data_IF_375914864376
#
_entry.id   IF_375914864376
#
_cell.length_a   1.000
_cell.length_b   1.000
_cell.length_c   1.000
_cell.angle_alpha   90.00
_cell.angle_beta   90.00
_cell.angle_gamma   90.00
#
_symmetry.space_group_name_H-M   'P 1'
#
loop_
_entity.id
_entity.type
_entity.pdbx_description
1 polymer ?
#
# COMPACT_ATOMS: atom_id res chain seq x y z
N UNK A 1 -17.95 22.93 4.64
CA UNK A 1 -16.67 22.32 4.16
C UNK A 1 -16.64 21.36 5.21
N UNK A 2 -16.35 20.39 5.52
CA UNK A 2 -15.74 19.84 6.17
C UNK A 2 -14.43 19.41 5.69
N UNK A 3 -13.31 19.60 6.81
CA UNK A 3 -11.99 19.69 6.46
C UNK A 3 -11.67 18.14 5.90
N UNK A 4 -10.98 17.92 5.01
CA UNK A 4 -10.30 17.08 4.47
C UNK A 4 -9.04 16.54 5.13
N UNK A 5 -9.28 16.19 6.05
CA UNK A 5 -7.56 15.72 6.60
C UNK A 5 -7.59 17.03 7.73
N UNK A 6 -7.44 16.84 8.75
CA UNK A 6 -6.76 16.48 9.94
C UNK A 6 -7.02 16.40 11.70
N UNK A 7 -7.07 15.31 12.04
CA UNK A 7 -7.40 14.82 13.45
C UNK A 7 -7.12 15.57 14.81
N UNK A 8 -6.07 16.13 14.34
CA UNK A 8 -5.91 17.16 15.96
C UNK A 8 -5.47 18.26 15.67
N UNK A 9 -5.54 19.04 16.69
CA UNK A 9 -5.63 20.60 16.82
C UNK A 9 -4.18 21.27 16.69
N UNK A 10 -4.18 22.42 15.71
CA UNK A 10 -4.23 23.64 15.64
C UNK A 10 -2.48 23.70 15.50
N UNK A 11 -2.29 24.75 14.16
CA UNK A 11 -1.47 25.99 14.86
C UNK A 11 -1.71 26.97 13.50
N UNK A 12 -2.36 27.71 14.28
CA UNK A 12 -3.25 29.00 13.03
C UNK A 12 -1.95 29.76 12.03
N UNK A 13 -1.02 29.10 11.45
CA UNK A 13 0.05 29.94 10.95
C UNK A 13 -0.38 30.50 9.76
N UNK A 14 -0.16 31.44 9.26
CA UNK A 14 -0.42 31.78 8.04
C UNK A 14 0.07 31.11 6.74
N UNK A 15 1.35 30.59 6.92
CA UNK A 15 1.79 29.64 6.27
C UNK A 15 0.99 27.82 5.81
N UNK A 16 -0.03 27.99 6.97
CA UNK A 16 -0.54 27.02 6.87
C UNK A 16 -1.62 26.84 6.09
N UNK A 17 -2.52 28.14 6.31
CA UNK A 17 -3.55 28.39 5.60
C UNK A 17 -2.56 29.01 3.46
N UNK A 18 -1.78 29.15 3.50
CA UNK A 18 -1.45 29.02 2.09
C UNK A 18 -1.42 27.52 1.75
N UNK A 19 -0.71 26.52 2.34
CA UNK A 19 -0.51 25.37 1.77
C UNK A 19 -2.01 24.57 1.69
N UNK A 20 -2.51 24.82 2.37
CA UNK A 20 -4.39 23.61 2.36
C UNK A 20 -4.71 24.45 1.45
N UNK A 21 -4.59 25.59 0.80
CA UNK A 21 -5.68 26.22 -0.85
C UNK A 21 -5.72 25.28 -1.63
N UNK A 22 -6.88 25.21 -2.32
CA UNK A 22 -7.24 24.34 -3.44
C UNK A 22 -6.59 24.71 -3.92
N UNK A 23 -5.82 25.99 -5.16
CA UNK A 23 -5.15 26.10 -5.68
C UNK A 23 -3.80 25.75 -5.71
N UNK A 24 -3.67 25.99 -4.50
CA UNK A 24 -2.02 25.30 -4.24
C UNK A 24 -1.77 23.80 -4.11
N UNK A 25 -2.72 22.88 -3.99
CA UNK A 25 -2.74 21.27 -4.36
C UNK A 25 -2.83 21.07 -5.87
N UNK A 26 -3.74 22.05 -6.93
CA UNK A 26 -4.02 21.80 -8.37
C UNK A 26 -2.05 22.09 -8.66
N UNK A 27 -1.62 23.37 -8.32
CA UNK A 27 -0.32 23.99 -8.94
C UNK A 27 0.47 22.45 -8.39
N UNK A 28 0.98 22.02 -7.38
CA UNK A 28 1.52 20.95 -7.04
C UNK A 28 1.11 19.54 -7.82
N UNK A 29 -0.14 19.08 -8.00
CA UNK A 29 -0.60 18.27 -9.05
C UNK A 29 0.17 18.42 -10.60
N UNK A 30 -0.24 19.90 -11.35
CA UNK A 30 0.19 20.10 -12.27
C UNK A 30 1.60 20.07 -12.28
N UNK A 31 2.87 20.33 -11.43
CA UNK A 31 3.65 20.34 -11.64
C UNK A 31 4.83 18.63 -11.33
N UNK A 32 3.31 18.07 -10.80
CA UNK A 32 3.90 16.67 -10.41
C UNK A 32 3.31 15.60 -12.01
N UNK A 33 2.45 16.34 -12.79
CA UNK A 33 2.39 15.98 -14.04
C UNK A 33 3.65 15.83 -15.15
N UNK A 34 3.73 17.55 -15.25
CA UNK A 34 4.66 18.39 -16.19
C UNK A 34 5.90 17.46 -15.70
N UNK A 35 6.32 17.56 -14.49
CA UNK A 35 7.41 16.76 -14.66
C UNK A 35 7.57 14.70 -14.84
N UNK A 36 6.57 14.48 -14.55
CA UNK A 36 6.31 13.09 -14.76
C UNK A 36 6.63 12.86 -16.20
N UNK A 37 5.94 13.98 -17.24
CA UNK A 37 6.02 13.77 -18.67
C UNK A 37 7.73 14.15 -19.73
N UNK A 38 8.10 15.36 -18.53
CA UNK A 38 9.76 15.76 -18.76
C UNK A 38 10.46 14.73 -18.79
N UNK A 39 9.90 13.57 -17.52
CA UNK A 39 11.00 12.30 -17.66
C UNK A 39 10.94 11.35 -18.85
N UNK A 40 9.42 10.87 -18.85
CA UNK A 40 9.37 10.74 -19.73
C UNK A 40 10.09 10.78 -21.34
N UNK A 41 10.03 11.98 -21.69
CA UNK A 41 10.45 12.68 -22.87
C UNK A 41 11.84 12.56 -22.47
N UNK A 42 12.66 12.59 -22.02
CA UNK A 42 13.85 12.64 -21.35
C UNK A 42 14.30 11.10 -21.41
N UNK A 43 13.62 9.96 -21.33
CA UNK A 43 14.00 8.94 -22.29
C UNK A 43 14.66 8.75 -23.51
N UNK A 44 14.30 9.59 -24.04
CA UNK A 44 14.68 9.40 -25.85
C UNK A 44 16.01 10.48 -25.69
N UNK A 45 16.56 10.89 -24.57
CA UNK A 45 17.74 11.85 -24.76
C UNK A 45 18.23 12.01 -25.87
N UNK A 46 19.20 10.51 -26.75
CA UNK A 46 19.89 10.40 -27.59
C UNK A 46 19.17 10.94 -28.78
N UNK A 47 17.77 10.73 -29.05
CA UNK A 47 16.94 11.60 -30.20
C UNK A 47 16.23 12.71 -30.43
N UNK A 48 17.10 13.54 -29.46
CA UNK A 48 16.33 14.57 -28.89
C UNK A 48 17.55 16.32 -29.21
N UNK A 49 17.19 16.93 -29.78
CA UNK A 49 18.13 18.13 -29.42
C UNK A 49 18.61 18.72 -28.58
N UNK A 50 20.25 19.19 -28.36
CA UNK A 50 20.73 18.96 -27.09
C UNK A 50 20.19 20.36 -26.41
N UNK A 51 20.04 21.40 -27.30
CA UNK A 51 19.33 22.53 -26.44
C UNK A 51 17.88 22.09 -25.95
N UNK A 52 17.36 21.49 -26.24
CA UNK A 52 15.78 20.94 -25.87
C UNK A 52 16.30 19.89 -24.45
N UNK A 53 17.42 18.99 -24.30
CA UNK A 53 17.39 18.40 -23.20
C UNK A 53 18.17 19.59 -21.80
N UNK A 54 18.67 19.87 -22.29
CA UNK A 54 19.46 21.15 -21.40
C UNK A 54 18.57 22.09 -20.82
N UNK A 55 17.48 22.26 -21.16
CA UNK A 55 16.07 22.86 -20.81
C UNK A 55 15.12 22.07 -20.33
N UNK A 56 15.02 21.05 -20.63
CA UNK A 56 13.93 20.29 -19.98
C UNK A 56 14.53 19.67 -18.41
N UNK A 57 15.98 19.13 -18.47
CA UNK A 57 16.89 18.92 -17.46
C UNK A 57 16.56 20.10 -16.52
N UNK A 58 17.01 21.09 -16.70
CA UNK A 58 16.59 22.42 -16.06
C UNK A 58 15.53 23.01 -15.16
N UNK A 59 14.84 22.51 -16.10
CA UNK A 59 12.87 21.91 -15.81
C UNK A 59 12.63 21.67 -15.09
N UNK A 60 13.39 20.39 -14.60
CA UNK A 60 13.11 19.11 -14.04
C UNK A 60 13.84 19.26 -12.41
N UNK A 61 15.12 19.74 -12.49
CA UNK A 61 15.78 20.42 -11.52
C UNK A 61 14.99 21.51 -10.46
N UNK A 62 14.15 22.48 -11.46
CA UNK A 62 13.78 23.30 -10.88
C UNK A 62 12.45 23.12 -9.76
N UNK A 63 11.49 22.21 -10.68
CA UNK A 63 10.56 21.57 -9.98
C UNK A 63 10.80 20.43 -8.62
N UNK A 64 12.41 19.62 -8.45
CA UNK A 64 12.47 19.34 -7.96
C UNK A 64 12.81 20.27 -6.32
N UNK A 65 13.38 21.24 -6.98
CA UNK A 65 13.25 22.26 -5.67
C UNK A 65 12.32 22.98 -4.99
N UNK A 66 11.55 22.70 -5.65
CA UNK A 66 9.84 23.64 -5.58
C UNK A 66 9.15 22.12 -4.78
N UNK A 67 10.01 21.39 -4.43
CA UNK A 67 8.86 20.05 -3.95
C UNK A 67 10.13 20.07 -2.45
N UNK A 68 11.25 20.42 -2.67
CA UNK A 68 11.83 20.29 -1.97
C UNK A 68 11.85 21.09 -0.60
N UNK A 69 11.27 22.54 -1.41
CA UNK A 69 11.11 23.77 -0.08
C UNK A 69 10.14 23.76 -0.03
N UNK A 70 8.52 22.52 -0.51
CA UNK A 70 7.31 22.41 0.27
C UNK A 70 7.64 21.41 1.28
N UNK A 71 8.51 20.23 1.12
CA UNK A 71 8.41 19.56 2.01
C UNK A 71 9.19 19.89 3.26
N UNK A 72 10.43 21.13 2.87
CA UNK A 72 11.01 21.73 4.20
C UNK A 72 10.05 22.54 5.09
N UNK A 73 9.02 23.37 4.14
CA UNK A 73 7.87 23.91 4.78
C UNK A 73 7.00 23.27 6.23
N UNK A 74 6.58 21.99 5.06
CA UNK A 74 5.58 21.04 5.44
C UNK A 74 6.85 20.53 7.28
N UNK A 75 7.79 20.05 6.99
CA UNK A 75 8.29 19.51 8.44
C UNK A 75 8.89 20.87 9.07
N UNK A 76 8.97 22.31 8.92
CA UNK A 76 8.78 23.49 9.90
C UNK A 76 7.42 23.65 10.27
N UNK A 77 6.20 23.28 9.54
CA UNK A 77 5.69 23.31 10.29
C UNK A 77 4.64 22.34 11.14
N UNK A 78 4.80 21.30 11.18
CA UNK A 78 4.45 19.81 11.71
C UNK A 78 5.58 19.16 12.35
N UNK A 79 6.42 19.82 12.25
CA UNK A 79 7.92 19.28 13.07
C UNK A 79 7.93 17.69 12.89
N UNK A 80 8.20 16.78 14.99
CA UNK A 80 8.00 15.95 14.67
C UNK A 80 7.03 15.05 14.38
N UNK A 81 5.35 15.91 14.44
CA UNK A 81 4.11 15.22 13.72
C UNK A 81 4.30 14.84 12.42
N UNK A 82 5.23 15.40 11.57
CA UNK A 82 5.57 15.22 9.98
C UNK A 82 5.69 13.74 9.99
N UNK A 83 6.56 13.25 10.90
CA UNK A 83 7.08 11.81 10.69
C UNK A 83 5.77 10.74 11.17
N UNK A 84 4.71 11.01 11.45
CA UNK A 84 4.09 10.11 12.42
C UNK A 84 2.97 10.05 10.94
N UNK A 85 3.04 10.71 9.67
CA UNK A 85 2.18 10.40 8.48
C UNK A 85 2.83 9.92 7.69
N UNK A 86 2.50 8.22 7.16
CA UNK A 86 2.93 7.70 6.27
C UNK A 86 3.75 8.26 5.02
N UNK A 87 2.88 9.20 4.35
CA UNK A 87 3.02 9.74 3.42
C UNK A 87 3.65 10.98 3.30
N UNK A 88 3.82 11.49 4.48
CA UNK A 88 5.05 12.47 4.28
C UNK A 88 6.14 11.84 4.94
N UNK A 89 6.57 10.60 5.48
CA UNK A 89 7.22 10.42 5.69
C UNK A 89 8.11 9.38 3.63
N UNK A 90 7.30 8.95 3.51
CA UNK A 90 7.42 8.52 1.66
C UNK A 90 8.01 9.75 0.97
N UNK A 91 7.82 11.22 0.93
CA UNK A 91 7.63 11.94 0.38
C UNK A 91 9.01 12.91 0.69
N UNK A 92 9.36 12.42 1.60
CA UNK A 92 10.73 13.05 2.24
C UNK A 92 11.72 12.25 2.04
N UNK A 93 11.97 10.81 1.78
CA UNK A 93 12.27 9.34 1.17
C UNK A 93 12.86 9.78 -0.39
N UNK A 94 11.53 10.09 -0.74
CA UNK A 94 11.33 10.62 -2.57
C UNK A 94 12.66 11.67 -2.71
N UNK A 95 12.02 12.87 -1.91
CA UNK A 95 13.26 14.19 -2.22
C UNK A 95 14.32 13.92 -2.08
N UNK A 96 14.57 13.31 -0.95
CA UNK A 96 15.66 13.08 -0.85
C UNK A 96 17.06 12.44 -1.17
N UNK A 97 16.67 11.28 -1.97
CA UNK A 97 16.95 10.78 -2.98
C UNK A 97 17.09 11.59 -4.10
N UNK A 98 15.99 12.08 -4.51
CA UNK A 98 16.35 13.08 -5.81
C UNK A 98 17.31 14.29 -5.50
N UNK A 99 17.52 14.60 -4.70
CA UNK A 99 19.18 15.71 -3.98
C UNK A 99 19.87 15.03 -4.53
N UNK A 100 20.72 13.55 -3.64
CA UNK A 100 22.28 13.56 -4.25
C UNK A 100 22.44 13.55 -5.09
N UNK A 101 23.66 14.18 -5.19
CA UNK A 101 24.21 14.21 -6.62
C UNK A 101 24.53 12.84 -6.83
N UNK A 102 24.64 12.52 -8.39
CA UNK A 102 25.03 11.67 -8.87
C UNK A 102 26.03 11.28 -8.87
N UNK A 103 26.95 10.65 -8.27
CA UNK A 103 28.33 10.07 -8.06
C UNK A 103 28.31 8.76 -8.98
N UNK A 104 29.37 8.11 -9.35
CA UNK A 104 29.42 6.70 -10.08
C UNK A 104 28.74 5.71 -9.36
N UNK A 105 29.34 5.44 -8.21
CA UNK A 105 28.52 4.89 -7.28
C UNK A 105 27.34 4.05 -6.87
N UNK A 106 26.51 5.37 -7.47
CA UNK A 106 25.17 5.77 -7.30
C UNK A 106 24.59 5.70 -8.48
N UNK A 107 24.60 4.81 -9.31
CA UNK A 107 23.93 4.88 -10.62
C UNK A 107 22.44 4.32 -10.39
N UNK A 108 21.99 3.78 -9.48
CA UNK A 108 20.92 3.44 -9.07
C UNK A 108 19.78 4.47 -8.49
N UNK A 109 20.45 4.85 -7.53
CA UNK A 109 19.78 6.23 -7.15
C UNK A 109 19.38 7.29 -8.01
N UNK A 110 20.09 7.48 -8.85
CA UNK A 110 19.50 8.45 -10.44
C UNK A 110 18.87 7.74 -10.81
N UNK A 111 18.44 6.67 -11.15
CA UNK A 111 16.94 6.05 -11.86
C UNK A 111 15.96 6.13 -11.05
N UNK A 112 16.25 5.72 -9.73
CA UNK A 112 15.37 6.01 -8.45
C UNK A 112 14.18 7.29 -8.44
N UNK A 113 14.95 8.32 -9.25
CA UNK A 113 14.74 9.73 -8.98
C UNK A 113 12.76 9.97 -9.87
N UNK A 114 12.78 8.51 -10.80
CA UNK A 114 11.33 8.20 -11.12
C UNK A 114 10.33 8.05 -10.17
N UNK A 115 10.58 7.50 -9.24
CA UNK A 115 9.85 7.23 -7.74
C UNK A 115 8.97 8.13 -7.27
N UNK A 116 9.58 9.79 -7.47
CA UNK A 116 8.82 10.56 -7.45
C UNK A 116 7.75 11.25 -8.07
N UNK A 117 7.00 10.58 -9.17
CA UNK A 117 5.83 10.18 -9.91
C UNK A 117 4.72 9.77 -9.10
N UNK A 118 5.37 8.38 -8.32
CA UNK A 118 4.68 8.20 -7.29
C UNK A 118 4.04 9.27 -5.85
N UNK A 119 4.23 10.39 -6.09
CA UNK A 119 3.85 11.47 -5.31
C UNK A 119 1.98 11.39 -5.68
N UNK A 120 1.79 10.97 -6.93
CA UNK A 120 0.62 10.80 -7.42
C UNK A 120 -0.39 10.01 -6.55
N UNK A 121 -0.08 9.26 -5.78
CA UNK A 121 -0.60 8.23 -5.11
C UNK A 121 -1.23 8.66 -4.14
N UNK A 122 -0.80 9.39 -3.06
CA UNK A 122 -1.59 10.31 -2.39
C UNK A 122 -1.85 11.73 -2.50
N UNK A 123 -1.30 12.00 -3.08
CA UNK A 123 -1.46 13.71 -3.53
C UNK A 123 -2.97 14.06 -4.55
N UNK A 124 -3.50 12.97 -5.06
CA UNK A 124 -4.56 12.50 -5.77
C UNK A 124 -5.37 11.60 -5.11
N UNK A 125 -6.60 12.38 -4.47
CA UNK A 125 -7.68 12.02 -3.71
C UNK A 125 -8.10 10.55 -3.92
N UNK A 126 -8.27 10.33 -5.22
CA UNK A 126 -8.70 8.72 -5.62
C UNK A 126 -7.70 7.67 -5.75
N UNK A 127 -6.41 8.32 -6.16
CA UNK A 127 -5.39 7.35 -6.19
C UNK A 127 -4.89 6.80 -4.34
N UNK A 128 -4.96 7.44 -4.12
CA UNK A 128 -5.13 7.91 -2.32
C UNK A 128 -5.83 6.95 -1.43
N UNK A 129 -7.18 6.91 -1.55
CA UNK A 129 -8.19 5.69 -1.40
C UNK A 129 -7.66 4.50 -1.52
N UNK A 130 -7.51 4.35 -3.22
CA UNK A 130 -7.22 3.20 -3.62
C UNK A 130 -5.94 2.53 -2.57
N UNK A 131 -4.43 2.95 -3.15
CA UNK A 131 -3.30 2.80 -2.19
C UNK A 131 -3.73 2.72 -0.74
N UNK A 132 -4.47 3.40 -0.31
CA UNK A 132 -4.92 3.10 1.39
C UNK A 132 -5.78 1.93 1.70
N UNK A 133 -6.61 1.62 0.43
CA UNK A 133 -7.31 0.06 1.00
C UNK A 133 -6.53 -0.47 0.75
N UNK A 134 -5.49 -1.09 -0.60
CA UNK A 134 -4.31 -1.88 -0.56
C UNK A 134 -3.95 -2.29 0.46
N UNK A 135 -2.95 -0.95 1.19
CA UNK A 135 -2.21 -0.97 2.58
C UNK A 135 -2.99 -1.14 3.61
N UNK A 136 -4.32 -1.21 3.63
CA UNK A 136 -5.10 -1.66 4.62
C UNK A 136 -5.51 -3.26 4.80
N UNK A 137 -5.09 -3.47 3.73
CA UNK A 137 -5.58 -5.40 3.24
C UNK A 137 -4.13 -5.94 3.64
N UNK A 138 -3.13 -5.66 3.76
CA UNK A 138 -1.60 -6.10 3.79
C UNK A 138 -1.73 -6.75 5.43
N UNK A 139 -1.92 -5.92 6.11
CA UNK A 139 -1.66 -6.26 7.74
C UNK A 139 -2.31 -7.94 8.39
N UNK A 140 -3.30 -8.17 7.42
CA UNK A 140 -4.18 -9.45 7.52
C UNK A 140 -3.49 -10.60 7.40
N UNK A 141 -2.69 -10.24 5.88
CA UNK A 141 -2.07 -11.34 5.12
C UNK A 141 -0.83 -11.88 5.80
N UNK A 142 -0.20 -10.72 6.34
CA UNK A 142 1.39 -11.01 6.78
C UNK A 142 2.09 -12.25 7.69
N UNK A 143 1.10 -12.66 7.87
CA UNK A 143 1.89 -13.90 8.91
C UNK A 143 1.84 -14.78 7.98
N UNK A 144 1.07 -14.95 6.43
CA UNK A 144 0.78 -15.79 5.56
C UNK A 144 2.19 -15.60 4.75
N UNK A 145 2.47 -14.32 4.52
CA UNK A 145 3.93 -14.01 3.58
C UNK A 145 5.26 -14.24 4.57
N UNK A 146 5.16 -14.31 6.23
CA UNK A 146 5.96 -14.72 6.81
C UNK A 146 6.35 -16.31 6.72
N UNK A 147 5.29 -17.08 6.80
CA UNK A 147 5.20 -18.24 6.37
C UNK A 147 5.66 -19.24 5.33
N UNK A 148 5.20 -18.44 4.33
CA UNK A 148 5.69 -18.27 2.96
C UNK A 148 7.27 -18.04 2.68
N UNK A 149 7.74 -16.56 3.25
CA UNK A 149 8.78 -16.67 3.21
C UNK A 149 10.05 -17.53 4.15
N UNK A 150 9.66 -17.85 4.82
CA UNK A 150 9.84 -18.83 5.69
C UNK A 150 10.70 -20.45 4.75
N UNK A 151 9.21 -20.54 4.06
CA UNK A 151 9.72 -22.04 3.69
C UNK A 151 10.85 -21.93 2.56
N UNK A 152 10.12 -20.48 1.94
CA UNK A 152 11.06 -20.47 0.42
C UNK A 152 12.36 -20.15 0.69
N UNK A 153 12.81 -19.35 2.32
CA UNK A 153 14.38 -19.46 3.14
C UNK A 153 14.69 -21.07 3.02
N UNK A 154 13.74 -21.86 3.89
CA UNK A 154 14.58 -23.05 3.93
C UNK A 154 14.37 -23.63 2.87
N UNK A 155 13.83 -23.53 1.77
CA UNK A 155 13.95 -24.72 0.53
C UNK A 155 15.33 -24.01 -0.51
N UNK A 156 15.35 -22.82 -0.16
CA UNK A 156 16.55 -22.16 -0.98
C UNK A 156 17.77 -22.40 -0.47
N UNK A 157 17.99 -22.57 1.01
CA UNK A 157 19.08 -22.74 1.53
C UNK A 157 19.38 -24.65 1.55
N UNK A 158 18.05 -25.91 1.52
CA UNK A 158 18.45 -26.52 0.77
C UNK A 158 18.82 -26.90 -0.77
N UNK A 159 18.35 -26.27 -1.70
CA UNK A 159 18.59 -25.81 -2.93
C UNK A 159 19.81 -25.63 -3.38
N UNK A 160 20.40 -24.52 -2.66
CA UNK A 160 21.65 -23.96 -2.72
C UNK A 160 22.72 -25.22 -2.32
N UNK A 161 22.57 -25.99 -1.34
CA UNK A 161 23.50 -27.23 -0.71
C UNK A 161 23.37 -28.43 -1.65
N UNK A 162 21.97 -28.56 -2.02
CA UNK A 162 21.70 -30.31 -2.55
C UNK A 162 22.08 -29.99 -4.41
N UNK A 163 21.93 -29.13 -5.12
CA UNK A 163 22.50 -28.62 -6.58
C UNK A 163 22.97 -27.44 -7.20
N UNK A 164 23.47 -26.46 -6.06
CA UNK A 164 24.89 -25.51 -6.21
C UNK A 164 26.28 -25.79 -6.37
N UNK A 165 26.43 -27.10 -6.22
CA UNK A 165 27.76 -27.24 -6.19
C UNK A 165 28.18 -28.27 -7.52
N UNK A 166 27.60 -27.83 -8.63
CA UNK A 166 28.17 -28.42 -9.69
C UNK A 166 28.69 -27.63 -10.93
N UNK A 167 29.67 -28.43 -11.79
CA UNK A 167 30.06 -27.88 -12.88
C UNK A 167 28.97 -27.49 -14.38
N UNK A 168 28.25 -27.30 -13.88
CA UNK A 168 26.89 -27.01 -15.07
C UNK A 168 26.85 -25.69 -14.63
N UNK A 169 26.90 -24.75 -15.81
CA UNK A 169 27.07 -23.31 -15.78
C UNK A 169 25.29 -22.76 -15.37
N UNK A 170 24.10 -23.43 -16.46
CA UNK A 170 22.96 -23.16 -16.23
C UNK A 170 22.46 -23.74 -14.68
N UNK A 171 22.73 -24.54 -13.96
CA UNK A 171 22.75 -25.11 -12.79
C UNK A 171 23.14 -23.98 -11.26
N UNK A 172 24.25 -23.94 -11.87
CA UNK A 172 25.05 -22.71 -11.14
C UNK A 172 24.37 -21.02 -11.16
N UNK A 173 23.67 -20.88 -12.38
CA UNK A 173 23.02 -19.39 -12.19
C UNK A 173 21.66 -20.11 -11.31
N UNK A 174 21.12 -20.76 -11.36
CA UNK A 174 20.24 -21.17 -10.37
C UNK A 174 20.01 -21.26 -8.81
N UNK A 175 20.87 -22.30 -8.72
CA UNK A 175 21.55 -22.36 -7.76
C UNK A 175 22.72 -22.67 -6.56
N UNK A 176 23.80 -21.45 -7.46
CA UNK A 176 24.91 -21.20 -6.87
C UNK A 176 25.31 -20.81 -5.64
N UNK A 177 24.13 -19.65 -5.54
CA UNK A 177 24.65 -19.26 -3.97
C UNK A 177 22.79 -18.99 -3.66
N UNK A 178 23.02 -18.15 -2.12
CA UNK A 178 21.46 -18.51 -1.50
C UNK A 178 20.63 -17.66 -2.04
N UNK A 179 20.89 -16.51 -2.50
CA UNK A 179 20.07 -15.04 -3.34
C UNK A 179 19.61 -15.70 -4.37
N UNK A 180 20.52 -16.35 -5.74
CA UNK A 180 20.21 -17.49 -6.63
C UNK A 180 19.13 -18.28 -6.33
N UNK A 181 19.28 -19.06 -5.73
CA UNK A 181 18.58 -20.20 -5.46
C UNK A 181 17.00 -19.81 -4.73
N UNK A 182 16.68 -18.45 -3.93
CA UNK A 182 16.05 -17.64 -3.07
C UNK A 182 14.92 -17.15 -4.84
N UNK A 183 15.77 -16.65 -5.80
CA UNK A 183 15.14 -16.17 -7.01
C UNK A 183 14.45 -17.03 -7.40
N UNK A 184 15.18 -18.42 -7.94
CA UNK A 184 14.62 -19.52 -8.89
C UNK A 184 13.52 -20.33 -8.03
N UNK A 185 13.70 -20.15 -6.81
CA UNK A 185 12.25 -20.80 -6.03
C UNK A 185 11.10 -19.96 -5.93
N UNK A 186 10.87 -18.25 -5.89
CA UNK A 186 10.29 -17.50 -6.04
C UNK A 186 9.66 -17.87 -7.75
N UNK A 187 10.73 -17.90 -9.00
CA UNK A 187 10.17 -18.11 -10.66
C UNK A 187 9.64 -19.68 -10.55
N UNK A 188 9.91 -20.60 -9.64
CA UNK A 188 8.83 -22.07 -9.41
C UNK A 188 7.56 -21.61 -8.62
N UNK A 189 7.96 -20.71 -7.72
CA UNK A 189 6.32 -20.25 -7.19
C UNK A 189 5.31 -19.67 -7.71
N UNK A 190 5.99 -18.68 -8.95
CA UNK A 190 4.91 -18.41 -9.63
C UNK A 190 4.20 -19.51 -10.73
N UNK A 191 5.16 -20.68 -10.75
CA UNK A 191 4.51 -21.56 -12.33
C UNK A 191 5.54 -21.08 -13.39
N UNK A 192 5.95 -19.93 -13.39
CA UNK A 192 6.95 -19.22 -14.74
C UNK A 192 8.37 -20.49 -14.98
N UNK A 193 7.76 -20.73 -15.93
CA UNK A 193 9.19 -21.82 -16.89
C UNK A 193 9.69 -23.07 -15.48
N UNK A 194 8.94 -23.39 -14.45
CA UNK A 194 9.35 -24.37 -13.45
C UNK A 194 9.85 -26.09 -14.01
N UNK A 195 9.04 -26.46 -15.05
CA UNK A 195 9.45 -27.68 -15.53
C UNK A 195 10.58 -27.42 -16.39
N UNK A 196 10.49 -26.68 -17.32
CA UNK A 196 11.79 -27.17 -18.42
C UNK A 196 12.91 -25.69 -18.08
N UNK A 197 12.67 -24.37 -17.47
CA UNK A 197 13.98 -23.54 -17.12
C UNK A 197 14.50 -23.97 -15.70
N UNK A 198 14.26 -24.85 -14.99
CA UNK A 198 14.43 -24.90 -13.46
C UNK A 198 14.59 -26.88 -12.91
N UNK A 199 13.78 -27.52 -13.07
CA UNK A 199 13.65 -28.77 -12.27
C UNK A 199 14.16 -29.51 -13.78
N UNK A 200 14.20 -29.52 -14.87
CA UNK A 200 14.44 -30.31 -15.92
C UNK A 200 16.20 -30.03 -15.89
N UNK A 201 16.65 -28.86 -15.99
CA UNK A 201 17.80 -28.72 -15.86
C UNK A 201 18.97 -29.15 -14.82
N UNK A 202 17.94 -29.39 -13.43
CA UNK A 202 18.46 -30.21 -12.30
C UNK A 202 18.55 -31.16 -12.22
N UNK A 203 17.87 -32.19 -13.13
CA UNK A 203 17.40 -33.42 -13.51
C UNK A 203 18.97 -33.88 -15.02
N UNK A 204 18.71 -33.28 -15.64
CA UNK A 204 19.93 -33.40 -16.75
C UNK A 204 21.26 -33.47 -15.98
N UNK A 205 21.61 -32.43 -15.47
CA UNK A 205 22.52 -32.56 -14.12
C UNK A 205 22.70 -33.63 -13.45
N UNK A 206 21.88 -34.61 -13.43
CA UNK A 206 22.28 -35.44 -13.03
C UNK A 206 21.93 -35.91 -11.61
N UNK A 207 20.18 -35.02 -11.39
CA UNK A 207 19.92 -35.30 -10.15
C UNK A 207 18.63 -35.83 -10.29
N UNK A 208 18.71 -37.32 -10.72
CA UNK A 208 17.03 -37.78 -11.54
C UNK A 208 15.61 -37.70 -10.52
N UNK A 209 15.74 -37.68 -8.93
CA UNK A 209 14.79 -37.32 -7.82
C UNK A 209 14.34 -35.71 -7.39
N UNK A 210 14.85 -34.87 -8.29
CA UNK A 210 15.06 -33.52 -7.89
C UNK A 210 13.31 -33.14 -8.25
N UNK A 211 12.48 -33.50 -9.05
CA UNK A 211 11.21 -33.33 -8.76
C UNK A 211 10.67 -33.61 -7.51
N UNK A 212 10.61 -33.93 -7.12
CA UNK A 212 10.49 -34.59 -6.10
C UNK A 212 10.35 -33.63 -4.68
N UNK A 213 11.33 -33.05 -4.56
CA UNK A 213 12.16 -31.54 -3.84
C UNK A 213 10.80 -30.35 -4.41
N UNK A 214 10.94 -30.33 -5.90
CA UNK A 214 10.42 -29.28 -6.10
C UNK A 214 8.79 -28.92 -6.48
N UNK A 215 8.17 -30.44 -6.83
CA UNK A 215 6.73 -30.48 -6.38
C UNK A 215 6.06 -30.81 -5.29
N UNK A 216 6.97 -30.76 -4.45
CA UNK A 216 6.57 -30.85 -2.79
C UNK A 216 6.28 -29.07 -2.42
N UNK A 217 7.67 -28.52 -2.87
CA UNK A 217 7.90 -27.10 -3.04
C UNK A 217 6.91 -26.32 -3.25
N UNK A 218 6.25 -26.71 -4.94
CA UNK A 218 5.05 -26.35 -5.51
C UNK A 218 3.98 -26.66 -5.02
N UNK A 219 4.04 -27.92 -4.24
CA UNK A 219 2.36 -27.94 -3.88
C UNK A 219 2.28 -27.09 -2.31
N UNK A 220 3.29 -27.01 -1.56
CA UNK A 220 3.24 -25.92 -0.38
C UNK A 220 2.94 -24.30 -0.63
N UNK A 221 3.83 -24.00 -1.76
CA UNK A 221 3.98 -22.70 -2.02
C UNK A 221 2.48 -22.64 -2.75
N UNK A 222 2.08 -23.06 -3.19
CA UNK A 222 1.02 -23.26 -4.17
C UNK A 222 -0.42 -23.10 -3.56
N UNK A 223 -0.41 -24.14 -1.83
CA UNK A 223 -1.43 -23.93 -0.92
C UNK A 223 -1.27 -22.98 -0.60
N UNK A 224 -0.04 -22.43 0.33
CA UNK A 224 -0.04 -20.97 1.01
C UNK A 224 -0.65 -20.16 0.01
N UNK A 225 -0.10 -20.11 -1.01
CA UNK A 225 -0.98 -18.91 -1.64
C UNK A 225 -2.49 -18.76 -1.67
N UNK A 226 -2.70 -20.36 -2.49
CA UNK A 226 -4.21 -20.29 -2.28
C UNK A 226 -4.92 -20.16 -0.76
N UNK A 227 -3.96 -20.37 0.41
CA UNK A 227 -5.05 -19.62 1.99
C UNK A 227 -4.72 -18.60 1.88
N UNK A 228 -3.68 -17.75 1.36
CA UNK A 228 -3.39 -16.43 1.11
C UNK A 228 -4.43 -15.85 0.32
N UNK A 229 -5.24 -16.21 -0.36
CA UNK A 229 -6.36 -16.02 -1.25
C UNK A 229 -7.57 -15.81 -0.43
N UNK A 230 -7.75 -17.05 0.17
CA UNK A 230 -9.01 -17.39 0.85
C UNK A 230 -9.04 -16.46 2.23
N UNK A 231 -7.82 -16.42 2.99
CA UNK A 231 -7.75 -15.36 3.96
C UNK A 231 -8.06 -13.81 3.88
N UNK A 232 -7.68 -13.63 2.69
CA UNK A 232 -8.22 -12.25 2.48
C UNK A 232 -9.87 -12.18 1.87
N UNK A 233 -10.16 -13.09 1.34
CA UNK A 233 -11.68 -13.01 0.96
C UNK A 233 -12.72 -12.85 2.28
N UNK A 234 -12.11 -13.79 2.94
CA UNK A 234 -12.80 -14.77 3.92
C UNK A 234 -12.95 -13.29 5.16
N UNK A 235 -12.18 -12.47 5.09
CA UNK A 235 -11.88 -11.24 5.45
C UNK A 235 -12.92 -10.17 4.93
N UNK A 236 -13.04 -9.59 3.93
CA UNK A 236 -13.36 -8.92 2.97
C UNK A 236 -15.09 -9.06 3.30
N UNK A 237 -15.12 -10.39 3.41
CA UNK A 237 -16.85 -10.89 3.52
C UNK A 237 -17.44 -10.95 4.92
N UNK A 238 -16.04 -11.55 6.06
CA UNK A 238 -16.96 -10.89 7.02
C UNK A 238 -16.74 -9.64 7.74
N UNK A 239 -15.93 -9.05 7.20
CA UNK A 239 -16.06 -7.35 7.13
C UNK A 239 -17.50 -7.00 6.56
N UNK A 240 -17.65 -7.27 5.62
CA UNK A 240 -19.07 -7.03 4.76
C UNK A 240 -20.31 -7.41 5.58
N UNK A 241 -20.51 -8.71 5.97
CA UNK A 241 -21.59 -9.39 6.62
C UNK A 241 -21.37 -8.78 8.40
N UNK A 242 -20.52 -8.22 8.95
CA UNK A 242 -20.52 -7.45 10.25
C UNK A 242 -21.35 -6.18 10.28
N UNK A 243 -21.05 -5.37 8.85
CA UNK A 243 -21.69 -4.59 8.58
C UNK A 243 -23.22 -4.31 8.60
N UNK A 244 -23.43 -5.40 7.92
CA UNK A 244 -24.87 -5.71 7.87
C UNK A 244 -25.79 -6.22 9.19
N UNK A 245 -25.15 -6.87 9.65
CA UNK A 245 -25.66 -7.16 11.26
C UNK A 245 -25.93 -6.32 12.09
N UNK A 246 -24.90 -4.96 12.20
CA UNK A 246 -24.92 -4.09 13.07
C UNK A 246 -25.78 -3.00 12.77
N UNK A 247 -25.94 -2.79 11.33
CA UNK A 247 -26.83 -2.22 10.82
C UNK A 247 -28.56 -2.03 10.75
N UNK A 248 -28.60 -4.10 11.17
CA UNK A 248 -29.95 -4.57 11.65
C UNK A 248 -29.77 -4.42 12.72
N UNK A 249 -28.97 -4.26 13.28
CA UNK A 249 -29.33 -4.41 15.05
C UNK A 249 -29.34 -2.75 15.30
N UNK A 250 -29.23 -1.97 14.75
CA UNK A 250 -29.45 -0.50 14.87
C UNK A 250 -30.84 -0.30 14.93
N UNK A 251 -31.08 -0.62 13.27
CA UNK A 251 -32.44 -0.33 12.79
C UNK A 251 -33.76 -1.39 14.25
N UNK A 252 -33.15 -2.77 14.33
CA UNK A 252 -34.13 -3.25 15.56
C UNK A 252 -34.13 -2.02 17.11
N UNK A 253 -32.90 -2.03 17.48
CA UNK A 253 -33.27 -0.83 18.72
C UNK A 253 -33.95 0.39 18.34
N UNK A 254 -33.50 1.16 17.39
CA UNK A 254 -34.45 2.00 16.75
C UNK A 254 -35.98 1.72 16.85
N UNK A 255 -36.58 0.51 16.46
CA UNK A 255 -37.92 0.30 16.72
C UNK A 255 -38.42 -0.37 17.84
N UNK A 256 -37.61 -0.75 18.59
CA UNK A 256 -38.26 -0.97 19.90
C UNK A 256 -38.18 0.06 20.98
N UNK A 257 -36.73 0.93 20.96
CA UNK A 257 -36.87 2.59 20.86
C UNK A 257 -37.98 3.14 21.06
N UNK A 258 -38.43 3.24 19.36
CA UNK A 258 -40.07 4.01 18.81
C UNK A 258 -41.28 3.13 19.62
N UNK A 259 -41.14 2.11 19.74
CA UNK A 259 -42.23 1.27 20.65
C UNK A 259 -42.43 1.56 21.80
N UNK A 260 -41.26 1.91 23.05
CA UNK A 260 -41.48 1.91 24.37
C UNK A 260 -41.69 3.54 24.21
N UNK A 261 -41.50 4.32 23.66
CA UNK A 261 -41.43 5.94 24.11
C UNK A 261 -43.29 6.13 23.37
N UNK A 262 -43.48 5.18 22.48
CA UNK A 262 -45.61 5.02 22.20
C UNK A 262 -45.64 4.53 23.19
N UNK A 263 -45.37 3.11 23.86
CA UNK A 263 -46.09 2.88 24.95
C UNK A 263 -45.94 3.80 26.23
N UNK A 264 -44.52 5.04 26.66
CA UNK A 264 -45.29 5.42 27.59
C UNK A 264 -46.01 6.51 27.37
N UNK A 265 -46.05 7.30 26.27
CA UNK A 265 -47.49 7.58 25.98
C UNK A 265 -48.22 7.75 25.85
N UNK A 266 -48.89 6.28 25.78
CA UNK A 266 -50.31 6.39 25.79
C UNK A 266 -50.40 5.59 27.45
N UNK A 267 -49.40 5.13 28.25
CA UNK A 267 -49.69 5.34 29.64
C UNK A 267 -50.07 5.67 29.93
N UNK A 268 -48.88 7.24 30.04
CA UNK A 268 -49.19 8.43 30.89
C UNK A 268 -50.47 9.00 30.41
N UNK A 269 -51.22 8.91 29.16
CA UNK A 269 -52.01 9.69 28.96
C UNK A 269 -53.14 8.97 29.51
N UNK A 270 -53.38 7.55 29.67
CA UNK A 270 -54.40 7.19 30.35
C UNK A 270 -54.33 6.96 31.99
N UNK A 271 -53.22 7.04 32.04
CA UNK A 271 -52.85 7.13 34.21
C UNK A 271 -53.26 9.19 33.90
N UNK A 272 -52.93 9.66 33.31
CA UNK A 272 -53.97 11.33 33.69
C UNK A 272 -55.21 11.18 33.42
N UNK A 273 -56.07 10.23 32.57
CA UNK A 273 -57.89 10.41 32.39
C UNK A 273 -58.30 9.61 33.33
N UNK A 274 -57.41 8.50 34.00
CA UNK A 274 -58.18 7.83 35.51
C UNK A 274 -57.65 8.66 36.93
N UNK A 275 -56.97 8.93 36.83
CA UNK A 275 -56.83 10.10 37.99
C UNK A 275 -57.82 11.29 37.82
N UNK A 276 -58.36 12.06 37.12
CA UNK A 276 -59.42 13.20 36.94
C UNK A 276 -60.48 12.36 37.23
N UNK A 277 -60.98 11.15 36.45
CA UNK A 277 -62.55 10.60 36.63
C UNK A 277 -62.47 10.17 37.94
N UNK A 278 -61.50 10.19 39.07
CA UNK A 278 -61.55 9.54 40.03
C UNK A 278 -61.72 10.92 41.10
N UNK A 279 -60.85 11.93 40.90
CA UNK A 279 -61.49 13.26 41.44
C UNK A 279 -62.62 13.52 40.96
N UNK A 280 -63.75 13.66 39.92
CA UNK A 280 -64.47 13.84 40.28
C UNK A 280 -65.84 13.19 40.59
N UNK A 281 -65.51 11.88 41.16
CA UNK A 281 -66.51 11.02 41.67
C UNK A 281 -66.42 11.19 43.43
N UNK A 282 -65.85 12.10 43.90
CA UNK A 282 -65.05 12.52 45.13
C UNK A 282 -65.92 13.96 45.62
N UNK A 283 -66.91 14.49 44.78
CA UNK A 283 -67.32 15.60 45.17
C UNK A 283 -68.84 15.50 44.96
#
# INVERSE_FOLDING_TARGET
MKRATLDFETHNSALERVIERPWFRHLVITLIIVNAVILGVLTYRETLPAGLVVSLDAVDQTITYVFAVEILLKLIVYRLQFFRRGWNWFDFIVIGVSLIPGSQAFGVLRALRVLRILRLLHIVPMMRRITEALMKALPGMGAIFAVLALITYVAAVMATNMYGNTDNEEVTELFGDLPRSAYSLFQVMTMDGWRFEVVQKVIDDGNPYAWMFFLIFIFIASFAILNLFIALIVDSLAAEQQAIIEEGLDEIEGELEGELMTGRRTFGNTGNAIGDRRLESLG
#
